data_IF_211884248436
#
_entry.id   IF_211884248436
#
_cell.length_a   1.000
_cell.length_b   1.000
_cell.length_c   1.000
_cell.angle_alpha   90.00
_cell.angle_beta   90.00
_cell.angle_gamma   90.00
#
_symmetry.space_group_name_H-M   'P 1'
#
loop_
_entity.id
_entity.type
_entity.pdbx_description
1 polymer ?
#
# COMPACT_ATOMS: atom_id res chain seq x y z
N UNK A 1 -10.76 10.23 5.10
CA UNK A 1 -11.82 8.76 6.24
C UNK A 1 -11.85 7.91 5.73
N UNK A 2 -11.41 6.47 5.99
CA UNK A 2 -12.40 5.51 5.73
C UNK A 2 -13.28 5.13 7.15
N UNK A 3 -14.30 4.29 6.82
CA UNK A 3 -15.21 3.97 8.42
C UNK A 3 -14.85 4.04 9.43
N UNK A 4 -15.28 3.34 10.30
CA UNK A 4 -15.11 2.58 11.54
C UNK A 4 -14.65 1.34 10.88
N UNK A 5 -13.54 0.61 10.75
CA UNK A 5 -13.05 -0.43 10.78
C UNK A 5 -12.42 -0.95 11.51
N UNK A 6 -12.39 -2.67 11.60
CA UNK A 6 -11.76 -3.67 11.71
C UNK A 6 -11.35 -4.64 11.18
N UNK A 7 -10.03 -4.77 10.16
CA UNK A 7 -9.99 -5.21 9.43
C UNK A 7 -8.71 -5.70 9.69
N UNK A 8 -8.68 -7.16 9.60
CA UNK A 8 -7.66 -7.85 9.42
C UNK A 8 -6.56 -8.27 8.23
N UNK A 9 -5.12 -8.30 7.95
CA UNK A 9 -4.47 -8.01 6.96
C UNK A 9 -3.55 -9.21 6.97
N UNK A 10 -3.98 -10.13 6.19
CA UNK A 10 -2.63 -10.97 5.87
C UNK A 10 -1.40 -10.57 5.04
N UNK A 11 -1.54 -10.35 4.18
CA UNK A 11 -0.46 -10.00 3.33
C UNK A 11 -0.24 -7.96 3.63
N UNK A 12 0.97 -7.79 3.67
CA UNK A 12 1.52 -6.21 3.24
C UNK A 12 2.42 -6.48 1.88
N UNK A 13 1.52 -5.88 0.90
CA UNK A 13 2.95 -5.34 -0.39
C UNK A 13 3.27 -3.69 0.29
N UNK A 14 4.44 -3.75 -0.20
CA UNK A 14 5.45 -2.34 0.07
C UNK A 14 6.18 -1.73 -0.86
N UNK A 15 5.73 -1.05 -1.35
CA UNK A 15 6.58 -0.67 -2.62
C UNK A 15 7.50 0.62 -2.00
N UNK A 16 8.46 0.10 -1.73
CA UNK A 16 9.35 1.58 -1.10
C UNK A 16 9.54 3.27 -1.51
N UNK A 17 9.48 3.62 -1.12
CA UNK A 17 9.00 5.21 -1.82
C UNK A 17 10.29 5.52 -2.50
N UNK A 18 11.61 5.81 -1.70
CA UNK A 18 13.10 5.84 -1.90
C UNK A 18 13.51 5.11 -3.00
N UNK A 19 13.34 4.33 -3.22
CA UNK A 19 13.88 2.98 -4.25
C UNK A 19 13.07 3.44 -5.17
N UNK A 20 11.65 3.92 -5.13
CA UNK A 20 10.57 4.04 -6.32
C UNK A 20 10.85 5.21 -6.68
N UNK A 21 11.61 6.10 -6.12
CA UNK A 21 11.25 7.78 -6.55
C UNK A 21 12.53 7.61 -7.69
N UNK A 22 13.92 6.48 -7.52
CA UNK A 22 15.51 6.79 -8.06
C UNK A 22 14.60 6.04 -9.73
N UNK A 23 13.63 5.09 -9.57
CA UNK A 23 13.40 4.62 -11.06
C UNK A 23 13.19 5.96 -12.12
N UNK A 24 13.46 4.79 -13.53
CA UNK A 24 12.83 6.16 -14.42
C UNK A 24 11.67 5.82 -14.97
N UNK A 25 10.48 6.81 -15.47
CA UNK A 25 9.01 6.62 -15.76
C UNK A 25 8.51 5.46 -16.09
N UNK A 26 9.74 5.19 -17.12
CA UNK A 26 9.19 3.51 -18.36
C UNK A 26 9.46 2.11 -16.51
N UNK A 27 9.91 2.41 -15.85
CA UNK A 27 10.19 1.70 -14.78
C UNK A 27 8.88 1.38 -13.61
N UNK A 28 8.31 2.72 -13.33
CA UNK A 28 7.17 3.27 -12.66
C UNK A 28 6.19 2.22 -12.83
N UNK A 29 6.01 2.61 -14.38
CA UNK A 29 4.71 1.65 -15.16
C UNK A 29 5.01 0.32 -14.57
N UNK A 30 6.36 -0.03 -15.32
CA UNK A 30 6.23 -1.65 -14.86
C UNK A 30 6.16 -2.34 -13.20
N UNK A 31 6.06 -1.31 -12.62
CA UNK A 31 5.71 -1.45 -11.28
C UNK A 31 4.59 -1.48 -10.96
N UNK A 32 3.30 -0.99 -11.61
CA UNK A 32 2.35 -0.89 -12.01
C UNK A 32 1.88 -2.00 -12.10
N UNK A 33 2.53 -2.34 -13.16
CA UNK A 33 1.95 -3.69 -13.89
C UNK A 33 1.89 -5.07 -12.70
N UNK A 34 2.93 -4.71 -12.17
CA UNK A 34 3.21 -5.56 -11.29
C UNK A 34 2.77 -5.77 -10.27
N UNK A 35 2.10 -4.82 -9.79
CA UNK A 35 1.03 -4.60 -9.00
C UNK A 35 -0.48 -5.13 -8.88
N UNK A 36 -0.66 -5.06 -10.62
CA UNK A 36 -1.77 -6.10 -11.17
C UNK A 36 -1.71 -7.45 -10.94
N UNK A 37 -0.38 -7.69 -11.39
CA UNK A 37 0.11 -9.42 -11.59
C UNK A 37 -0.48 -9.85 -10.07
N UNK A 38 0.32 -9.06 -9.19
CA UNK A 38 -0.12 -10.08 -7.71
C UNK A 38 -1.54 -9.54 -7.31
N UNK A 39 -1.99 -8.32 -7.67
CA UNK A 39 -3.77 -8.17 -7.55
C UNK A 39 -4.41 -9.36 -8.26
N UNK A 40 -4.27 -9.93 -9.17
CA UNK A 40 -4.97 -10.99 -9.73
C UNK A 40 -4.23 -12.52 -9.59
N UNK A 41 -2.76 -12.90 -8.29
CA UNK A 41 -2.35 -13.85 -8.56
C UNK A 41 -2.65 -14.19 -7.07
N UNK A 42 -2.64 -13.08 -6.23
CA UNK A 42 -2.17 -13.31 -4.59
C UNK A 42 -3.47 -12.87 -3.73
N UNK A 43 -3.97 -11.54 -4.07
CA UNK A 43 -4.91 -10.94 -3.67
C UNK A 43 -6.41 -11.37 -3.63
N UNK A 44 -7.05 -11.66 -2.36
CA UNK A 44 -8.64 -11.74 -2.21
C UNK A 44 -9.00 -11.08 -1.19
N UNK A 45 -10.24 -10.17 -0.96
CA UNK A 45 -10.46 -9.68 0.20
C UNK A 45 -11.43 -10.64 1.09
N UNK A 46 -11.23 -12.04 1.26
CA UNK A 46 -12.38 -12.44 2.09
C UNK A 46 -10.54 -13.44 2.46
N UNK A 47 -10.17 -14.24 1.34
CA UNK A 47 -9.26 -15.19 2.10
C UNK A 47 -7.64 -14.58 1.93
N UNK A 48 -7.40 -13.33 1.48
CA UNK A 48 -5.91 -13.13 1.81
C UNK A 48 -6.39 -11.49 1.20
N UNK A 49 -6.70 -10.68 2.75
CA UNK A 49 -6.78 -9.47 2.49
C UNK A 49 -5.75 -8.66 2.76
N UNK A 50 -5.16 -7.99 1.82
CA UNK A 50 -3.76 -7.47 2.00
C UNK A 50 -3.68 -5.49 1.81
N UNK A 51 -3.12 -5.35 2.53
CA UNK A 51 -2.76 -3.84 2.44
C UNK A 51 -1.85 -3.74 1.76
N UNK A 52 -1.62 -2.74 0.87
CA UNK A 52 -1.05 -2.22 -0.03
C UNK A 52 -0.33 -0.55 0.55
N UNK A 53 1.03 -0.50 0.62
CA UNK A 53 1.56 0.73 0.84
C UNK A 53 2.05 1.39 0.26
N UNK A 54 2.53 2.09 0.02
CA UNK A 54 3.62 2.39 -1.69
C UNK A 54 3.35 4.20 -1.50
N UNK A 55 4.25 5.02 -2.37
CA UNK A 55 5.11 6.45 -2.72
C UNK A 55 3.25 7.15 -3.20
N UNK A 56 3.16 8.15 -2.49
CA UNK A 56 2.02 9.57 -3.06
C UNK A 56 0.78 8.94 -3.42
N UNK A 57 0.42 9.63 -4.88
CA UNK A 57 -0.89 9.11 -5.45
C UNK A 57 -0.26 8.40 -6.16
N UNK A 58 -1.47 7.27 -5.51
CA UNK A 58 -2.10 5.62 -6.84
C UNK A 58 -2.78 6.08 -7.30
N UNK A 59 -2.91 5.45 -8.85
CA UNK A 59 -4.04 5.85 -10.11
C UNK A 59 -3.42 7.28 -10.77
N UNK A 60 -2.41 7.51 -10.51
CA UNK A 60 -1.55 9.09 -11.02
C UNK A 60 -1.42 8.59 -12.72
N UNK A 61 -1.72 9.58 -13.69
CA UNK A 61 -1.17 9.75 -14.44
C UNK A 61 0.54 10.23 -15.10
N UNK A 62 1.26 10.60 -14.01
CA UNK A 62 2.44 11.09 -13.30
C UNK A 62 3.45 10.57 -12.42
N UNK A 63 3.97 9.56 -12.70
CA UNK A 63 4.75 8.15 -12.37
C UNK A 63 5.58 9.29 -11.30
N UNK A 64 5.92 10.32 -11.09
CA UNK A 64 6.91 11.37 -10.46
C UNK A 64 6.12 11.47 -9.12
N UNK A 65 4.70 11.50 -9.24
CA UNK A 65 3.96 11.90 -7.80
C UNK A 65 3.63 10.64 -7.31
N UNK A 66 3.77 9.33 -7.66
CA UNK A 66 2.88 8.23 -6.96
C UNK A 66 2.87 6.41 -8.11
N UNK A 67 2.10 5.77 -7.87
CA UNK A 67 2.18 4.51 -8.46
C UNK A 67 1.29 4.99 -9.58
N UNK A 68 1.59 4.80 -11.21
CA UNK A 68 0.56 5.33 -11.95
C UNK A 68 -0.50 3.70 -12.41
N UNK A 69 -0.81 3.01 -11.18
CA UNK A 69 -2.39 1.94 -11.65
C UNK A 69 -3.06 2.41 -12.12
N UNK A 70 -4.07 1.09 -12.67
CA UNK A 70 -5.54 1.59 -13.18
C UNK A 70 -6.17 0.51 -11.71
N UNK A 71 -7.28 0.99 -11.43
CA UNK A 71 -8.35 0.79 -10.36
C UNK A 71 -8.40 -1.23 -10.44
N UNK A 72 -8.60 -1.44 -11.68
CA UNK A 72 -8.34 -3.10 -11.82
C UNK A 72 -7.13 -3.89 -11.68
N UNK A 73 -6.25 -2.80 -11.18
CA UNK A 73 -4.59 -3.62 -11.17
C UNK A 73 -4.73 -3.66 -9.43
N UNK A 74 -5.91 -3.34 -8.91
CA UNK A 74 -5.89 -3.15 -7.42
C UNK A 74 -7.23 -3.67 -6.72
N UNK A 75 -8.05 -3.82 -7.46
CA UNK A 75 -9.34 -3.78 -7.32
C UNK A 75 -9.63 -5.08 -6.00
N UNK A 76 -8.52 -6.02 -6.15
CA UNK A 76 -8.81 -6.90 -5.13
C UNK A 76 -8.03 -6.95 -4.07
N UNK A 77 -7.86 -5.74 -3.67
CA UNK A 77 -7.10 -5.03 -2.27
C UNK A 77 -7.75 -5.01 -1.16
N UNK A 78 -7.81 -5.25 0.21
CA UNK A 78 -8.76 -4.98 1.15
C UNK A 78 -8.51 -3.48 1.54
N UNK A 79 -7.04 -2.91 1.27
CA UNK A 79 -7.13 -1.41 1.69
C UNK A 79 -5.14 -1.02 1.03
N UNK A 80 -5.65 1.09 0.88
CA UNK A 80 -4.20 1.18 0.12
C UNK A 80 -3.89 2.53 1.11
N UNK A 81 -2.55 2.61 1.82
CA UNK A 81 -1.93 3.41 2.72
C UNK A 81 -1.26 4.68 1.40
N UNK A 82 -1.56 5.62 1.12
CA UNK A 82 -0.17 6.26 0.41
C UNK A 82 0.49 7.33 1.41
N UNK A 83 1.79 6.67 1.38
CA UNK A 83 2.56 7.15 2.19
C UNK A 83 2.96 8.51 1.63
N UNK A 84 3.59 9.31 2.34
CA UNK A 84 3.77 11.13 1.56
C UNK A 84 5.31 10.96 1.51
N UNK A 85 5.86 11.39 0.73
CA UNK A 85 7.30 11.17 0.88
C UNK A 85 7.60 12.14 0.22
N UNK A 86 8.68 13.65 0.18
CA UNK A 86 9.59 14.67 -0.21
C UNK A 86 9.89 13.95 -1.28
N UNK A 87 9.99 14.59 -2.62
CA UNK A 87 10.37 14.52 -3.61
C UNK A 87 10.68 16.15 -4.04
N UNK A 88 11.95 15.94 -4.39
CA UNK A 88 12.61 17.71 -4.44
C UNK A 88 12.21 18.52 -4.28
N UNK A 89 12.03 18.52 -2.48
CA UNK A 89 11.18 19.70 -1.80
C UNK A 89 9.46 19.51 -2.35
N UNK A 90 9.04 18.42 -3.15
CA UNK A 90 7.24 18.99 -3.41
C UNK A 90 6.89 17.48 -2.01
N UNK A 91 5.69 17.41 -1.84
CA UNK A 91 4.62 16.47 -1.10
C UNK A 91 3.75 16.89 -2.41
N UNK A 92 3.54 15.34 -2.96
CA UNK A 92 2.48 14.79 -3.77
C UNK A 92 1.50 15.17 -3.14
N UNK A 93 0.00 15.69 -3.66
CA UNK A 93 -0.79 15.59 -3.72
C UNK A 93 -1.56 14.06 -3.83
N UNK A 94 -2.16 13.26 -2.70
CA UNK A 94 -2.70 12.30 -2.37
C UNK A 94 -4.08 12.10 -3.21
N UNK A 95 -4.37 11.00 -3.50
CA UNK A 95 -5.70 10.61 -4.18
C UNK A 95 -6.91 11.02 -3.39
N UNK A 96 -7.17 11.31 -2.53
CA UNK A 96 -8.10 12.01 -1.38
C UNK A 96 -9.06 13.17 -2.28
N UNK A 97 -10.18 12.85 -3.03
CA UNK A 97 -11.47 13.66 -3.47
C UNK A 97 -11.13 13.38 -5.22
N UNK A 98 -10.37 12.77 -5.52
CA UNK A 98 -10.07 12.21 -7.15
C UNK A 98 -11.28 10.92 -7.57
N UNK A 99 -11.27 10.99 -8.94
CA UNK A 99 -11.98 10.12 -9.23
C UNK A 99 -11.60 8.10 -8.85
N UNK A 100 -10.49 8.32 -8.97
CA UNK A 100 -9.65 7.06 -8.43
C UNK A 100 -10.09 6.63 -7.02
N UNK A 101 -10.25 8.25 -6.02
CA UNK A 101 -10.54 7.72 -5.05
C UNK A 101 -11.80 7.22 -4.96
N UNK A 102 -12.89 7.89 -5.28
CA UNK A 102 -14.49 7.20 -5.30
C UNK A 102 -14.83 5.47 -6.15
N UNK A 103 -13.43 5.15 -7.01
CA UNK A 103 -13.33 3.67 -7.11
C UNK A 103 -13.30 2.84 -5.79
N UNK A 104 -12.10 3.52 -5.18
CA UNK A 104 -11.33 2.82 -3.99
C UNK A 104 -12.85 2.70 -3.02
N UNK A 105 -13.35 3.96 -2.77
CA UNK A 105 -14.84 3.82 -1.58
C UNK A 105 -15.83 3.01 -2.28
N UNK A 106 -16.20 3.02 -3.48
CA UNK A 106 -17.26 1.87 -4.09
C UNK A 106 -16.58 0.06 -4.03
N UNK A 107 -15.38 0.33 -4.38
CA UNK A 107 -15.23 -1.01 -4.35
C UNK A 107 -15.05 -1.75 -3.05
N UNK A 108 -14.85 -0.80 -2.12
CA UNK A 108 -15.22 -1.36 -0.72
C UNK A 108 -13.41 -1.14 -0.25
N UNK A 109 -12.66 -0.85 -0.58
CA UNK A 109 -11.11 -0.68 -0.42
C UNK A 109 -10.86 0.46 0.87
N UNK A 110 -10.40 -0.04 1.80
CA UNK A 110 -9.93 1.12 2.78
C UNK A 110 -8.81 1.88 2.25
N UNK A 111 -9.21 3.14 2.38
CA UNK A 111 -7.96 3.85 2.15
C UNK A 111 -7.44 4.67 3.31
N UNK A 112 -6.15 4.75 3.55
CA UNK A 112 -5.64 5.33 4.51
C UNK A 112 -4.71 7.01 3.56
N UNK A 113 -4.00 7.64 4.87
CA UNK A 113 -3.01 8.80 4.15
C UNK A 113 -2.13 8.29 4.96
N UNK A 114 -1.07 7.87 4.76
CA UNK A 114 0.28 7.98 5.85
C UNK A 114 1.32 9.40 5.65
N UNK A 115 1.45 9.81 6.72
CA UNK A 115 2.11 11.17 6.45
C UNK A 115 3.26 11.74 7.91
N UNK A 116 4.23 10.70 7.34
CA UNK A 116 5.23 10.31 8.57
C UNK A 116 5.49 11.92 9.04
N UNK A 117 5.80 12.96 8.34
CA UNK A 117 6.46 14.11 8.53
C UNK A 117 4.94 14.98 10.13
N UNK A 118 3.68 14.31 9.80
CA UNK A 118 2.72 15.36 10.57
C UNK A 118 3.16 14.60 12.07
N UNK A 119 3.10 15.43 13.37
CA UNK A 119 3.05 15.11 14.82
C UNK A 119 1.88 13.92 14.56
N UNK A 120 2.47 12.99 15.76
CA UNK A 120 1.17 11.81 15.82
C UNK A 120 0.94 10.99 14.93
N UNK A 121 1.38 10.95 13.57
CA UNK A 121 1.60 9.95 12.42
C UNK A 121 2.77 9.17 12.85
N UNK A 122 2.55 7.89 13.32
CA UNK A 122 3.76 6.87 13.46
C UNK A 122 3.69 6.14 11.97
N UNK A 123 4.73 6.29 11.48
CA UNK A 123 4.75 5.36 10.08
C UNK A 123 6.20 4.31 10.60
N UNK A 124 6.19 3.61 11.67
CA UNK A 124 7.29 2.53 11.59
C UNK A 124 7.76 0.81 10.87
N UNK A 125 8.33 1.10 10.27
CA UNK A 125 9.05 0.34 9.08
C UNK A 125 9.63 -1.29 9.69
N UNK A 126 10.04 -0.21 11.49
CA UNK A 126 10.27 -1.97 12.02
C UNK A 126 9.70 -2.93 12.13
N UNK A 127 8.09 -2.77 12.28
CA UNK A 127 6.85 -4.03 12.17
C UNK A 127 7.33 -5.29 11.01
N UNK A 128 8.41 -4.77 10.09
CA UNK A 128 8.92 -5.67 8.74
C UNK A 128 9.90 -6.58 9.27
N UNK A 129 10.95 -6.42 10.30
CA UNK A 129 12.30 -6.56 10.77
C UNK A 129 12.63 -7.69 11.08
N UNK A 130 11.32 -8.74 11.34
CA UNK A 130 11.15 -9.80 11.85
C UNK A 130 10.46 -10.83 10.40
N UNK A 131 10.28 -10.17 9.61
CA UNK A 131 9.62 -10.69 7.96
C UNK A 131 10.42 -11.02 7.13
N UNK A 132 10.25 -12.18 6.41
CA UNK A 132 10.60 -12.00 5.21
C UNK A 132 10.16 -12.10 3.94
N UNK A 133 10.77 -11.14 2.91
CA UNK A 133 10.36 -10.65 1.59
C UNK A 133 9.71 -11.82 1.03
N UNK A 134 8.63 -12.07 0.83
CA UNK A 134 8.54 -13.29 -0.23
C UNK A 134 7.91 -12.92 -1.41
N UNK A 135 8.39 -11.98 -1.82
CA UNK A 135 8.06 -11.17 -3.38
C UNK A 135 8.75 -12.55 -4.08
N UNK A 136 9.73 -12.49 -4.47
CA UNK A 136 10.90 -13.78 -5.30
C UNK A 136 10.09 -14.92 -5.67
N UNK A 137 9.53 -15.15 -4.24
CA UNK A 137 8.67 -16.81 -4.14
C UNK A 137 7.22 -16.27 -5.23
N UNK A 138 6.88 -15.51 -5.32
CA UNK A 138 5.54 -15.21 -5.57
C UNK A 138 5.76 -15.17 -7.31
N UNK A 139 6.70 -13.56 -7.47
CA UNK A 139 6.77 -13.30 -8.84
C UNK A 139 8.77 -13.80 -9.46
N UNK A 140 8.88 -15.33 -9.12
CA UNK A 140 10.37 -15.46 -9.72
C UNK A 140 11.19 -14.83 -10.60
N UNK A 141 10.16 -14.37 -11.44
CA UNK A 141 10.87 -13.94 -12.96
C UNK A 141 11.56 -12.21 -13.06
N UNK A 142 10.67 -12.21 -11.71
CA UNK A 142 10.50 -10.36 -11.63
C UNK A 142 12.01 -10.01 -10.20
N UNK A 143 12.35 -11.15 -10.04
CA UNK A 143 13.58 -10.90 -8.46
C UNK A 143 13.80 -9.48 -8.76
N UNK A 144 14.46 -8.65 -9.90
CA UNK A 144 14.98 -7.42 -9.93
C UNK A 144 14.32 -6.72 -9.18
N UNK A 145 12.75 -6.59 -9.27
CA UNK A 145 12.16 -5.77 -8.61
C UNK A 145 11.78 -6.08 -6.87
N UNK A 146 12.80 -6.87 -6.30
CA UNK A 146 12.53 -7.40 -4.93
C UNK A 146 13.24 -6.18 -4.05
N UNK A 147 13.89 -5.48 -4.14
CA UNK A 147 14.15 -3.70 -3.17
C UNK A 147 13.42 -3.31 -3.82
N UNK A 148 12.53 -2.94 -4.44
CA UNK A 148 11.43 -2.16 -4.61
C UNK A 148 9.98 -3.07 -4.15
N UNK A 149 9.15 -4.00 -4.35
CA UNK A 149 8.71 -4.57 -4.04
C UNK A 149 8.50 -5.39 -3.43
N UNK A 150 8.05 -5.40 -1.39
CA UNK A 150 8.50 -6.43 -0.77
C UNK A 150 7.07 -7.14 -0.73
N UNK A 151 7.06 -8.32 -0.04
CA UNK A 151 5.64 -8.82 0.14
C UNK A 151 5.84 -9.32 1.61
N UNK A 152 5.38 -9.00 2.64
CA UNK A 152 5.22 -9.90 3.87
C UNK A 152 4.02 -10.53 4.05
N UNK A 153 4.25 -11.78 4.61
CA UNK A 153 2.87 -12.36 5.28
C UNK A 153 3.01 -12.52 6.72
N UNK A 154 2.21 -11.93 7.29
CA UNK A 154 1.49 -11.65 8.27
C UNK A 154 -0.08 -12.41 8.97
N UNK A 155 -0.26 -13.54 8.18
CA UNK A 155 -1.00 -14.45 8.73
C UNK A 155 -0.77 -14.95 9.90
N UNK A 156 0.22 -15.45 10.41
CA UNK A 156 0.54 -15.79 12.01
C UNK A 156 0.41 -14.57 12.98
N UNK A 157 0.63 -13.21 12.77
CA UNK A 157 0.25 -12.02 13.42
C UNK A 157 -0.71 -11.77 13.79
N UNK A 158 -1.80 -11.86 13.22
CA UNK A 158 -3.11 -11.16 13.47
C UNK A 158 -3.28 -9.76 13.25
N UNK A 159 -2.16 -9.28 12.03
CA UNK A 159 -2.12 -8.12 12.01
C UNK A 159 -3.59 -7.41 11.37
N UNK A 160 -3.86 -6.04 12.32
CA UNK A 160 -5.18 -5.70 12.24
C UNK A 160 -5.38 -4.24 12.08
N UNK A 161 -5.69 -3.57 10.98
CA UNK A 161 -6.16 -2.37 10.68
C UNK A 161 -7.66 -1.72 11.78
N UNK A 162 -7.52 -0.72 12.46
CA UNK A 162 -8.40 -0.24 13.48
C UNK A 162 -8.78 1.41 12.90
N UNK A 163 -9.65 1.84 12.49
CA UNK A 163 -10.43 3.08 12.00
C UNK A 163 -11.54 3.16 13.20
N UNK A 164 -11.26 4.70 14.06
CA UNK A 164 -12.61 4.89 14.85
C UNK A 164 -12.54 6.24 14.60
N UNK A 165 -13.77 6.83 13.41
CA UNK A 165 -13.57 8.13 13.13
C UNK A 165 -14.13 9.21 14.35
N UNK A 166 -14.86 8.79 15.51
CA UNK A 166 -15.52 9.20 16.60
C UNK A 166 -14.18 9.78 17.03
N UNK A 167 -13.11 9.11 17.69
CA UNK A 167 -11.47 9.39 18.40
C UNK A 167 -10.54 10.20 17.60
N UNK A 168 -10.94 10.25 15.79
CA UNK A 168 -9.76 9.98 14.86
C UNK A 168 -8.64 9.40 14.78
N UNK A 169 -8.59 7.83 15.38
CA UNK A 169 -7.68 7.29 15.66
C UNK A 169 -7.62 5.91 14.35
N UNK A 170 -6.36 6.10 13.46
CA UNK A 170 -6.32 4.79 12.78
C UNK A 170 -4.88 3.92 13.62
N UNK A 171 -5.04 2.71 13.45
CA UNK A 171 -4.14 2.13 14.12
C UNK A 171 -3.66 0.71 13.01
N UNK A 172 -2.47 -0.12 13.31
CA UNK A 172 -2.23 -0.80 12.76
C UNK A 172 -1.72 -1.85 13.03
N UNK A 173 -2.06 -2.72 13.98
CA UNK A 173 -1.39 -3.30 14.73
C UNK A 173 -1.25 -5.08 14.77
N UNK A 174 -0.40 -5.44 15.94
CA UNK A 174 -0.45 -6.84 15.50
C UNK A 174 -1.11 -7.71 16.83
N UNK A 175 -2.26 -8.04 16.82
CA UNK A 175 -2.99 -8.44 18.25
C UNK A 175 -2.26 -9.84 18.81
N UNK A 176 -1.58 -10.11 20.13
CA UNK A 176 -0.98 -10.86 20.24
C UNK A 176 -2.21 -11.40 20.53
N UNK A 177 -2.83 -13.22 20.62
CA UNK A 177 -3.35 -14.13 21.03
C UNK A 177 -2.66 -14.42 22.33
#
# INVERSE_FOLDING_TARGET
MGGNVRLNVKYIVYVNPESYSKLPDQDKYQIARLIGLLNHKLFDVDDAPTLLLGPGRWGTTTPSLGVPVQYSEIDNIAALGEVSFEVSGMMPELSFGSHFFQDLVEGGIFYMAVLPHIKDNIFNLSIFEDKKNIFTKILPEHYRWADIISIYDFSPDNLTIFSDITTQRLLCVRLNT
#
